data_IF_734433403216
#
_entry.id   IF_734433403216
#
_cell.length_a   1.000
_cell.length_b   1.000
_cell.length_c   1.000
_cell.angle_alpha   90.00
_cell.angle_beta   90.00
_cell.angle_gamma   90.00
#
_symmetry.space_group_name_H-M   'P 1'
#
loop_
_entity.id
_entity.type
_entity.pdbx_description
1 polymer ?
#
# COMPACT_ATOMS: atom_id res chain seq x y z
N UNK A 1 -31.51 15.18 -9.93
CA UNK A 1 -31.53 13.77 -10.02
C UNK A 1 -30.00 13.59 -8.91
N UNK A 2 -30.67 13.52 -7.89
CA UNK A 2 -29.48 13.06 -6.44
C UNK A 2 -28.90 12.05 -6.97
N UNK A 3 -27.25 11.84 -6.30
CA UNK A 3 -26.99 10.60 -6.57
C UNK A 3 -26.99 9.88 -5.24
N UNK A 4 -27.09 8.76 -5.70
CA UNK A 4 -27.66 7.47 -4.88
C UNK A 4 -26.65 7.66 -3.34
N UNK A 5 -26.85 7.62 -2.22
CA UNK A 5 -25.98 7.53 -1.45
C UNK A 5 -24.98 6.25 -1.56
N UNK A 6 -23.69 6.77 -1.40
CA UNK A 6 -22.57 5.29 -1.29
C UNK A 6 -22.86 4.13 -0.21
N UNK A 7 -23.30 3.32 -0.48
CA UNK A 7 -23.59 2.10 0.55
C UNK A 7 -22.79 1.40 0.62
N UNK A 8 -20.83 2.00 0.65
CA UNK A 8 -19.83 1.13 1.03
C UNK A 8 -19.78 1.78 2.51
N UNK A 9 -18.45 0.89 2.64
CA UNK A 9 -17.51 0.90 4.17
C UNK A 9 -16.69 2.55 3.93
N UNK A 10 -16.74 3.11 4.89
CA UNK A 10 -16.58 4.49 4.92
C UNK A 10 -15.08 4.28 5.32
N UNK A 11 -13.95 5.40 5.27
CA UNK A 11 -12.76 5.34 5.50
C UNK A 11 -12.61 5.31 7.13
N UNK A 12 -13.39 6.06 8.08
CA UNK A 12 -13.36 6.20 9.00
C UNK A 12 -13.58 4.60 9.91
N UNK A 13 -14.70 3.94 9.34
CA UNK A 13 -14.87 2.69 10.06
C UNK A 13 -14.12 1.67 9.66
N UNK A 14 -13.01 1.87 8.14
CA UNK A 14 -12.12 1.16 8.33
C UNK A 14 -10.87 1.27 8.51
N UNK A 15 -10.38 2.30 9.57
CA UNK A 15 -9.62 2.87 10.13
C UNK A 15 -9.60 2.42 11.51
N UNK A 16 -10.86 2.15 11.90
CA UNK A 16 -12.00 1.76 13.02
C UNK A 16 -11.34 0.26 13.54
N UNK A 17 -11.26 -0.67 12.59
CA UNK A 17 -11.02 -1.86 12.48
C UNK A 17 -9.38 -2.53 13.39
N UNK A 18 -9.94 -3.95 14.37
CA UNK A 18 -8.40 -3.99 14.66
C UNK A 18 -7.39 -4.48 13.68
N UNK A 19 -6.50 -4.27 13.92
CA UNK A 19 -5.11 -4.65 13.73
C UNK A 19 -5.28 -6.49 13.66
N UNK A 20 -5.07 -6.68 12.23
CA UNK A 20 -5.19 -7.88 11.82
C UNK A 20 -3.71 -8.86 11.45
N UNK A 21 -3.27 -9.85 11.47
CA UNK A 21 -2.21 -10.48 10.33
C UNK A 21 -2.28 -10.70 9.16
N UNK A 22 -3.13 -9.86 8.34
CA UNK A 22 -3.31 -10.51 7.10
C UNK A 22 -3.55 -8.75 6.71
N UNK A 23 -2.52 -8.21 5.64
CA UNK A 23 -3.58 -6.69 5.04
C UNK A 23 -4.47 -7.10 4.63
N UNK A 24 -5.55 -6.49 5.05
CA UNK A 24 -6.41 -5.45 4.66
C UNK A 24 -6.48 -4.23 3.41
N UNK A 25 -7.28 -4.18 2.58
CA UNK A 25 -7.55 -2.52 2.06
C UNK A 25 -8.70 -2.08 2.34
N UNK A 26 -8.99 -0.50 1.91
CA UNK A 26 -10.03 -0.44 1.27
C UNK A 26 -10.27 0.08 0.16
N UNK A 27 -10.78 -0.25 -0.66
CA UNK A 27 -10.90 -0.59 -1.95
C UNK A 27 -12.48 0.36 -2.60
N UNK A 28 -12.72 1.24 -3.19
CA UNK A 28 -14.37 1.32 -3.68
C UNK A 28 -15.20 1.14 -2.56
N UNK A 29 -15.22 1.13 -0.92
CA UNK A 29 -15.79 1.45 -0.16
C UNK A 29 -15.96 -0.33 0.12
N UNK A 30 -15.10 -1.61 -0.25
CA UNK A 30 -15.36 -2.76 -0.22
C UNK A 30 -13.77 -2.50 1.12
N UNK A 31 -14.02 -3.90 2.05
CA UNK A 31 -12.80 -4.25 2.51
C UNK A 31 -12.17 -5.82 1.81
N UNK A 32 -10.82 -5.44 1.54
CA UNK A 32 -10.49 -6.36 0.76
C UNK A 32 -9.56 -7.16 1.43
N UNK A 33 -9.34 -8.30 1.90
CA UNK A 33 -8.24 -9.42 2.43
C UNK A 33 -7.31 -9.54 1.33
N UNK A 34 -6.23 -8.93 1.66
CA UNK A 34 -5.03 -9.73 0.97
C UNK A 34 -4.68 -11.04 0.70
N UNK A 35 -4.19 -11.50 -0.12
CA UNK A 35 -3.53 -12.63 0.29
C UNK A 35 -2.31 -13.00 0.88
N UNK A 36 -1.87 -13.88 1.89
CA UNK A 36 -0.94 -13.66 2.51
C UNK A 36 0.60 -14.06 1.35
N UNK A 37 1.55 -13.51 1.41
CA UNK A 37 2.55 -13.32 0.34
C UNK A 37 3.67 -14.64 0.16
N UNK A 38 3.82 -15.30 -0.29
CA UNK A 38 4.59 -16.41 -0.75
C UNK A 38 6.02 -15.80 -0.62
N UNK A 39 7.38 -16.34 -0.23
CA UNK A 39 8.52 -16.44 -0.30
C UNK A 39 8.69 -16.17 -1.73
N UNK A 40 8.47 -16.37 -2.84
CA UNK A 40 8.62 -15.69 -4.29
C UNK A 40 8.15 -14.57 -3.91
N UNK A 41 7.19 -13.91 -3.76
CA UNK A 41 6.96 -12.52 -3.15
C UNK A 41 7.36 -11.65 -2.84
N UNK A 42 8.02 -12.40 -1.37
CA UNK A 42 8.79 -11.72 -0.45
C UNK A 42 10.33 -11.22 -1.23
N UNK A 43 10.86 -12.24 -2.24
CA UNK A 43 12.15 -11.61 -2.30
C UNK A 43 12.26 -10.80 -3.29
N UNK A 44 11.35 -10.62 -4.53
CA UNK A 44 11.64 -10.34 -5.41
C UNK A 44 10.91 -8.72 -4.72
N UNK A 45 9.52 -8.23 -4.47
CA UNK A 45 9.75 -7.00 -3.20
C UNK A 45 10.53 -6.82 -2.64
N UNK A 46 11.52 -6.96 -1.94
CA UNK A 46 12.50 -6.81 -1.48
C UNK A 46 14.21 -6.44 -1.99
N UNK A 47 14.10 -6.66 -2.85
CA UNK A 47 14.73 -6.97 -4.39
C UNK A 47 14.27 -5.15 -4.99
N UNK A 48 13.42 -5.13 -5.55
CA UNK A 48 12.75 -3.81 -6.05
C UNK A 48 13.01 -2.89 -4.71
N UNK A 49 12.76 -2.76 -3.56
CA UNK A 49 12.70 -2.00 -2.71
C UNK A 49 14.65 -1.47 -1.96
N UNK A 50 15.41 -2.32 -2.44
CA UNK A 50 16.59 -2.29 -2.02
C UNK A 50 17.32 -1.50 -3.57
N UNK A 51 16.51 -1.58 -4.63
CA UNK A 51 16.72 -1.45 -5.63
C UNK A 51 16.76 0.28 -6.20
N UNK A 52 15.43 0.76 -5.64
CA UNK A 52 14.70 1.84 -5.48
C UNK A 52 15.53 2.71 -4.18
N UNK A 53 15.42 2.50 -3.21
CA UNK A 53 16.71 2.78 -2.62
C UNK A 53 17.84 3.24 -2.90
N UNK A 54 18.87 2.42 -3.61
CA UNK A 54 20.13 2.96 -3.98
C UNK A 54 19.64 3.77 -5.15
N UNK A 55 18.96 4.08 -6.36
CA UNK A 55 18.39 4.89 -7.00
C UNK A 55 18.80 6.37 -6.26
N UNK A 56 17.52 6.33 -5.81
CA UNK A 56 16.61 7.56 -4.69
C UNK A 56 18.29 8.28 -4.06
N UNK A 57 19.32 7.16 -3.45
CA UNK A 57 20.44 7.67 -2.83
C UNK A 57 21.30 7.97 -3.86
N UNK A 58 21.38 7.87 -5.08
CA UNK A 58 22.46 7.94 -6.01
C UNK A 58 22.12 9.48 -6.30
N UNK A 59 20.68 9.53 -6.68
CA UNK A 59 19.90 11.11 -7.29
C UNK A 59 20.07 11.92 -6.52
N UNK A 60 19.81 12.34 -5.09
CA UNK A 60 20.08 12.57 -4.00
C UNK A 60 21.45 13.32 -4.09
N UNK A 61 22.32 12.61 -4.02
CA UNK A 61 23.97 12.95 -4.01
C UNK A 61 24.47 13.43 -5.49
N UNK A 62 23.52 13.61 -6.28
CA UNK A 62 23.55 13.98 -7.89
C UNK A 62 23.25 15.71 -7.44
N UNK A 63 22.48 15.87 -6.92
CA UNK A 63 21.36 17.18 -6.49
C UNK A 63 22.62 17.70 -5.34
N UNK A 64 22.92 17.32 -4.45
CA UNK A 64 24.00 17.93 -3.50
C UNK A 64 25.44 18.78 -4.74
N UNK A 65 25.84 18.18 -4.92
CA UNK A 65 27.21 19.13 -5.64
C UNK A 65 27.24 19.87 -7.26
N UNK A 66 25.76 20.44 -6.66
CA UNK A 66 25.46 21.50 -8.02
C UNK A 66 25.42 22.78 -7.69
#
# INVERSE_FOLDING_TARGET
MTLPERTGVRLEDYLALPETNLPMELIDGEIIEMATPDALHQDVTLNCALLLRQLVKAAGQTHQNR
#
